data_IF_785408585134
#
_entry.id   IF_785408585134
#
_cell.length_a   1.000
_cell.length_b   1.000
_cell.length_c   1.000
_cell.angle_alpha   90.00
_cell.angle_beta   90.00
_cell.angle_gamma   90.00
#
_symmetry.space_group_name_H-M   'P 1'
#
loop_
_entity.id
_entity.type
_entity.pdbx_description
1 polymer ?
#
# COMPACT_ATOMS: atom_id res chain seq x y z
N UNK A 1 30.87 18.51 -45.14
CA UNK A 1 31.23 17.78 -43.89
C UNK A 1 30.63 16.69 -43.00
N UNK A 2 30.52 15.88 -43.41
CA UNK A 2 29.77 14.55 -42.50
C UNK A 2 30.40 14.47 -41.28
N UNK A 3 29.51 15.04 -40.08
CA UNK A 3 28.96 14.44 -38.63
C UNK A 3 28.96 13.34 -38.75
N UNK A 4 30.55 12.27 -38.39
CA UNK A 4 30.19 11.28 -37.80
C UNK A 4 29.76 11.08 -36.44
N UNK A 5 28.85 10.35 -36.22
CA UNK A 5 28.28 9.96 -34.63
C UNK A 5 29.63 8.77 -34.36
N UNK A 6 30.23 8.35 -33.24
CA UNK A 6 30.80 7.20 -32.98
C UNK A 6 29.86 6.19 -32.91
N UNK A 7 30.34 5.19 -34.14
CA UNK A 7 29.53 3.94 -33.70
C UNK A 7 30.38 3.13 -32.53
N UNK A 8 30.33 2.71 -31.21
CA UNK A 8 30.66 1.70 -30.32
C UNK A 8 30.33 0.77 -30.87
N UNK A 9 31.22 -0.33 -31.77
CA UNK A 9 30.85 -1.70 -31.68
C UNK A 9 31.02 -2.09 -30.31
N UNK A 10 30.14 -2.56 -29.63
CA UNK A 10 30.48 -3.96 -28.54
C UNK A 10 30.03 -5.10 -28.78
N UNK A 11 31.02 -6.16 -28.41
CA UNK A 11 30.20 -7.76 -29.06
C UNK A 11 29.07 -8.14 -28.44
N UNK A 12 28.46 -7.30 -27.76
CA UNK A 12 26.83 -7.33 -26.83
C UNK A 12 25.84 -6.97 -27.39
N UNK A 13 26.25 -6.01 -29.19
CA UNK A 13 24.96 -5.74 -30.22
C UNK A 13 25.20 -4.20 -30.25
N UNK A 14 24.78 -2.63 -31.02
CA UNK A 14 24.27 -2.11 -30.51
C UNK A 14 23.31 -1.58 -29.50
N UNK A 15 23.36 -0.87 -28.61
CA UNK A 15 22.85 -0.53 -27.81
C UNK A 15 22.75 1.36 -28.01
N UNK A 16 21.62 1.65 -28.89
CA UNK A 16 20.85 2.86 -28.90
C UNK A 16 20.76 3.64 -27.23
N UNK A 17 21.30 4.56 -27.11
CA UNK A 17 21.28 5.18 -25.71
C UNK A 17 19.79 5.92 -25.64
N UNK A 18 19.72 6.31 -26.71
CA UNK A 18 18.48 6.87 -27.28
C UNK A 18 16.85 6.55 -27.04
N UNK A 19 17.06 5.25 -27.19
CA UNK A 19 15.63 4.14 -26.93
C UNK A 19 15.22 3.97 -25.73
N UNK A 20 16.63 4.37 -24.84
CA UNK A 20 15.59 3.45 -22.92
C UNK A 20 14.44 5.17 -22.92
N UNK A 21 13.77 4.01 -22.42
CA UNK A 21 12.26 4.79 -21.37
C UNK A 21 12.11 5.50 -20.30
N UNK A 22 12.28 6.51 -20.22
CA UNK A 22 12.41 7.18 -19.06
C UNK A 22 10.95 6.86 -18.28
N UNK A 23 10.81 6.00 -17.48
CA UNK A 23 9.88 5.80 -16.74
C UNK A 23 9.56 7.00 -15.27
N UNK A 24 8.50 7.48 -15.40
CA UNK A 24 7.68 8.06 -13.86
C UNK A 24 6.60 7.76 -13.67
N UNK A 25 7.07 7.36 -12.15
CA UNK A 25 6.10 6.71 -11.43
C UNK A 25 5.37 7.83 -10.14
N UNK A 26 4.06 8.51 -10.93
CA UNK A 26 3.09 9.19 -9.92
C UNK A 26 2.38 8.69 -9.41
N UNK A 27 1.26 9.49 -8.34
CA UNK A 27 0.24 9.04 -7.62
C UNK A 27 0.22 8.20 -6.19
N UNK A 28 1.42 8.09 -6.01
CA UNK A 28 1.83 7.48 -4.86
C UNK A 28 2.24 8.06 -3.88
N UNK A 29 1.46 8.66 -2.55
CA UNK A 29 1.88 9.12 -1.02
C UNK A 29 3.13 8.61 -1.14
N UNK A 30 3.80 9.18 -0.40
CA UNK A 30 5.54 8.28 0.51
C UNK A 30 5.09 7.92 1.63
N UNK A 31 3.79 7.82 2.37
CA UNK A 31 3.41 7.00 3.86
C UNK A 31 1.83 7.19 3.63
N UNK A 32 1.07 6.39 3.39
CA UNK A 32 0.06 5.77 3.85
C UNK A 32 -0.48 5.09 5.19
N UNK A 33 -1.76 5.59 6.06
CA UNK A 33 -2.42 5.31 7.11
C UNK A 33 -3.33 4.32 6.92
N UNK A 34 -3.16 3.32 7.60
CA UNK A 34 -4.24 2.12 7.30
C UNK A 34 -4.74 1.64 8.48
N UNK A 35 -5.98 1.44 8.44
CA UNK A 35 -6.22 0.28 9.73
C UNK A 35 -5.97 -0.90 9.71
N UNK A 36 -4.91 -1.72 10.36
CA UNK A 36 -4.56 -3.03 10.17
C UNK A 36 -5.99 -4.44 10.48
N UNK A 37 -5.69 -5.08 9.36
CA UNK A 37 -6.98 -5.95 9.33
C UNK A 37 -8.49 -5.93 9.35
N UNK A 38 -8.82 -4.33 8.27
CA UNK A 38 -9.72 -4.05 8.36
C UNK A 38 -9.96 -3.02 7.28
N UNK A 39 -8.85 -2.42 6.78
CA UNK A 39 -8.40 -1.65 6.00
C UNK A 39 -7.90 -1.89 4.40
N UNK A 40 -8.57 -1.68 3.34
CA UNK A 40 -7.77 -2.28 2.47
C UNK A 40 -6.09 -0.95 1.59
N UNK A 41 -4.82 -1.59 1.47
CA UNK A 41 -4.29 -0.69 0.84
C UNK A 41 -5.02 -0.61 -1.17
N UNK A 42 -5.16 0.48 -1.45
CA UNK A 42 -5.61 0.85 -2.60
C UNK A 42 -5.01 1.67 -3.56
N UNK A 43 -4.10 1.15 -4.33
CA UNK A 43 -3.22 2.41 -5.16
C UNK A 43 -3.43 2.19 -6.72
N UNK A 44 -3.60 3.38 -7.09
CA UNK A 44 -3.64 3.71 -8.53
C UNK A 44 -2.70 4.37 -9.85
N UNK A 45 -1.80 3.95 -9.24
CA UNK A 45 0.02 4.47 -9.65
C UNK A 45 -0.52 5.38 -11.19
N UNK A 46 -0.01 6.65 -11.15
CA UNK A 46 -0.27 7.07 -12.92
C UNK A 46 1.63 6.71 -13.43
N UNK A 47 1.51 6.01 -14.27
CA UNK A 47 2.98 5.30 -15.13
C UNK A 47 3.20 6.01 -16.37
N UNK A 48 3.96 6.87 -16.62
CA UNK A 48 4.40 7.58 -17.56
C UNK A 48 5.49 6.67 -18.33
N UNK A 49 5.59 6.89 -19.74
CA UNK A 49 7.43 7.18 -20.57
C UNK A 49 7.23 7.99 -21.34
N UNK A 50 8.46 8.56 -21.57
CA UNK A 50 8.66 9.70 -22.40
C UNK A 50 8.40 8.80 -24.27
N UNK A 51 8.61 7.45 -24.17
CA UNK A 51 8.76 7.37 -25.35
C UNK A 51 6.86 6.63 -25.92
N UNK A 52 6.28 6.27 -24.89
CA UNK A 52 4.88 5.22 -25.22
C UNK A 52 3.73 5.90 -24.39
N UNK A 53 3.81 7.22 -23.58
CA UNK A 53 2.91 8.34 -22.53
C UNK A 53 2.49 7.58 -21.17
N UNK A 54 1.50 7.11 -21.40
CA UNK A 54 0.49 6.36 -20.39
C UNK A 54 0.72 5.23 -20.59
N UNK A 55 1.53 4.15 -19.63
CA UNK A 55 1.42 3.05 -19.13
C UNK A 55 0.33 2.02 -18.79
N UNK A 56 -0.23 1.50 -19.00
CA UNK A 56 -1.22 0.62 -18.67
C UNK A 56 -1.12 -1.11 -18.68
N UNK A 57 -1.71 -1.90 -17.83
CA UNK A 57 -1.83 -3.36 -17.96
C UNK A 57 -1.99 -3.99 -19.15
N UNK A 58 -2.39 -3.11 -20.21
CA UNK A 58 -2.62 -3.75 -21.66
C UNK A 58 -1.42 -3.93 -22.55
N UNK A 59 -0.33 -2.51 -21.57
CA UNK A 59 1.09 -3.09 -22.82
C UNK A 59 2.55 -4.08 -22.24
N UNK A 60 1.94 -4.87 -22.63
CA UNK A 60 2.79 -5.96 -22.42
C UNK A 60 4.30 -5.77 -22.39
N UNK A 61 4.96 -4.74 -22.75
CA UNK A 61 6.30 -4.14 -22.69
C UNK A 61 6.77 -4.53 -21.35
N UNK A 62 5.82 -3.94 -20.44
CA UNK A 62 6.08 -3.98 -19.01
C UNK A 62 5.74 -4.30 -18.12
N UNK A 63 6.10 -4.50 -17.12
CA UNK A 63 5.98 -5.26 -16.34
C UNK A 63 5.66 -4.64 -14.78
N UNK A 64 4.71 -5.19 -14.22
CA UNK A 64 4.42 -4.11 -12.94
C UNK A 64 4.81 -5.44 -11.57
N UNK A 65 4.98 -4.90 -10.45
CA UNK A 65 5.13 -5.93 -8.90
C UNK A 65 5.31 -4.61 -7.75
N UNK A 66 4.55 -5.38 -6.92
CA UNK A 66 4.82 -4.46 -5.58
C UNK A 66 5.22 -5.60 -4.62
N UNK A 67 5.85 -5.15 -3.74
CA UNK A 67 6.82 -6.01 -2.56
C UNK A 67 7.20 -5.31 -1.40
N UNK A 68 7.07 -6.08 -0.20
CA UNK A 68 6.68 -5.19 0.81
C UNK A 68 8.43 -6.07 1.65
N UNK A 69 8.95 -5.25 2.31
CA UNK A 69 9.85 -5.41 3.13
C UNK A 69 9.12 -6.70 4.04
N UNK A 70 9.97 -7.92 4.41
CA UNK A 70 9.34 -8.71 6.11
C UNK A 70 10.19 -8.62 6.67
N UNK A 71 9.99 -9.25 8.29
CA UNK A 71 10.41 -9.12 9.15
C UNK A 71 12.06 -9.36 8.66
N UNK A 72 12.08 -10.22 8.21
CA UNK A 72 14.01 -10.69 8.29
C UNK A 72 14.91 -9.44 7.59
N UNK A 73 13.80 -8.42 6.76
CA UNK A 73 14.54 -7.56 6.05
C UNK A 73 14.56 -7.83 4.31
N UNK A 74 14.29 -8.60 4.63
CA UNK A 74 14.07 -9.07 2.44
C UNK A 74 12.54 -8.30 1.57
N UNK A 75 12.90 -8.54 0.63
CA UNK A 75 11.96 -7.87 -0.45
C UNK A 75 10.88 -9.45 -0.51
N UNK A 76 9.67 -8.94 -0.04
CA UNK A 76 8.87 -10.67 -0.90
C UNK A 76 7.77 -9.93 -1.61
N UNK A 77 7.42 -10.42 -3.00
CA UNK A 77 6.48 -10.14 -3.56
C UNK A 77 4.87 -10.38 -3.33
N UNK A 78 3.91 -9.00 -3.23
CA UNK A 78 3.14 -8.72 -2.48
C UNK A 78 1.89 -8.61 -4.18
N UNK A 79 2.36 -8.28 -5.21
CA UNK A 79 1.15 -8.65 -6.03
C UNK A 79 2.13 -8.19 -7.18
N UNK A 80 1.30 -8.41 -8.77
CA UNK A 80 2.39 -8.46 -9.94
C UNK A 80 1.41 -7.53 -10.71
N UNK A 81 0.55 -6.84 -10.44
CA UNK A 81 -0.31 -5.63 -10.90
C UNK A 81 -0.09 -4.48 -10.80
N UNK A 82 -0.44 -3.27 -12.00
CA UNK A 82 -0.31 -2.05 -12.24
C UNK A 82 -1.10 -1.03 -10.67
N UNK A 83 -2.30 -1.87 -10.57
CA UNK A 83 -3.06 -0.98 -9.54
C UNK A 83 -2.61 -2.48 -8.32
N UNK A 84 -3.11 -1.74 -6.96
CA UNK A 84 -2.88 -2.63 -6.01
C UNK A 84 -4.10 -2.97 -5.38
N UNK A 85 -4.86 -3.64 -5.26
CA UNK A 85 -6.20 -3.44 -3.90
C UNK A 85 -5.74 -4.52 -3.10
N UNK A 86 -5.44 -4.63 -2.19
CA UNK A 86 -5.24 -5.88 -0.89
C UNK A 86 -5.62 -5.57 0.56
N UNK A 87 -6.26 -6.32 1.03
CA UNK A 87 -6.10 -5.80 2.77
C UNK A 87 -4.92 -6.09 3.63
N UNK A 88 -5.15 -4.80 4.00
CA UNK A 88 -3.76 -4.49 4.87
C UNK A 88 -3.78 -5.17 6.47
N UNK A 89 -3.41 -6.60 6.10
CA UNK A 89 -3.38 -7.81 6.83
C UNK A 89 -1.77 -7.70 7.33
N UNK A 90 -1.11 -6.54 8.33
CA UNK A 90 -0.50 -5.88 8.89
C UNK A 90 -0.09 -5.88 10.26
N UNK A 91 0.94 -6.47 10.80
CA UNK A 91 1.18 -5.79 12.09
C UNK A 91 1.00 -4.21 12.02
N UNK A 92 0.95 -3.93 13.58
CA UNK A 92 0.92 -2.49 13.74
C UNK A 92 2.42 -2.38 13.51
N UNK A 93 2.76 -0.81 13.34
CA UNK A 93 3.65 -0.41 13.08
C UNK A 93 3.66 0.45 11.36
N UNK A 94 4.96 0.26 11.06
CA UNK A 94 5.32 1.07 9.45
C UNK A 94 5.77 -0.06 8.87
N UNK A 95 5.79 0.03 7.87
CA UNK A 95 5.75 -1.30 7.08
C UNK A 95 6.32 -0.52 5.10
N UNK A 96 7.71 -1.05 5.08
CA UNK A 96 8.07 -0.46 3.99
C UNK A 96 7.52 -1.31 3.01
N UNK A 97 7.09 -0.67 1.65
CA UNK A 97 6.47 -1.22 0.36
C UNK A 97 7.22 -0.87 -0.49
N UNK A 98 7.36 -1.47 -1.90
CA UNK A 98 8.11 -1.34 -3.33
C UNK A 98 7.52 -1.21 -4.46
N UNK A 99 6.98 -0.09 -5.32
CA UNK A 99 6.70 -0.33 -6.64
C UNK A 99 7.37 -0.51 -7.71
N UNK A 100 7.40 -1.34 -8.70
CA UNK A 100 8.42 -1.25 -9.62
C UNK A 100 7.69 -1.37 -10.96
N UNK A 101 8.22 -0.80 -12.25
CA UNK A 101 8.33 -0.69 -13.58
C UNK A 101 9.26 -1.20 -13.92
N UNK A 102 9.25 -2.48 -14.57
CA UNK A 102 10.55 -2.87 -15.52
C UNK A 102 10.02 -2.80 -17.28
N UNK A 103 10.81 -2.10 -17.98
CA UNK A 103 10.56 -2.02 -19.37
C UNK A 103 11.56 -3.55 -20.03
N UNK A 104 10.84 -4.48 -20.28
CA UNK A 104 11.11 -5.97 -20.85
C UNK A 104 12.25 -6.05 -22.04
N UNK A 105 12.13 -4.44 -23.21
CA UNK A 105 12.90 -4.59 -23.85
C UNK A 105 14.29 -4.45 -23.44
N UNK A 106 14.33 -3.47 -22.25
CA UNK A 106 15.67 -3.03 -22.04
C UNK A 106 16.34 -3.18 -20.82
N UNK A 107 14.99 -4.13 -19.98
CA UNK A 107 15.59 -4.34 -18.61
C UNK A 107 15.85 -3.53 -17.47
N UNK A 108 15.61 -2.16 -17.92
CA UNK A 108 15.29 -1.27 -16.50
C UNK A 108 14.17 -1.03 -16.08
N UNK A 109 14.71 -0.67 -14.79
CA UNK A 109 13.87 -1.36 -13.59
C UNK A 109 13.61 0.35 -12.92
N UNK A 110 12.30 1.04 -13.05
CA UNK A 110 11.84 2.18 -12.18
C UNK A 110 11.26 1.66 -10.84
N UNK A 111 11.86 2.07 -9.27
CA UNK A 111 11.33 2.14 -8.49
C UNK A 111 10.65 2.95 -7.40
N UNK A 112 9.67 2.90 -6.67
CA UNK A 112 9.26 4.14 -5.91
C UNK A 112 9.12 3.16 -4.57
N UNK A 113 9.62 3.39 -3.41
CA UNK A 113 9.74 3.61 -2.76
C UNK A 113 8.28 4.41 -1.55
N UNK A 114 7.52 3.76 -0.47
CA UNK A 114 6.71 4.49 0.11
C UNK A 114 6.49 3.06 1.01
N UNK A 115 6.01 4.10 2.52
CA UNK A 115 5.51 3.56 3.63
C UNK A 115 4.27 3.15 3.82
N UNK A 116 3.37 1.85 4.30
CA UNK A 116 2.46 1.98 5.21
C UNK A 116 2.59 1.85 6.63
N UNK A 117 1.83 3.01 7.20
CA UNK A 117 1.80 2.89 9.08
C UNK A 117 0.08 2.59 9.05
N UNK A 118 0.69 0.61 9.53
CA UNK A 118 -0.50 -0.17 10.02
C UNK A 118 -0.97 -0.06 11.48
N UNK A 119 -2.28 0.93 11.68
CA UNK A 119 -2.37 0.98 13.09
C UNK A 119 -3.88 -0.04 13.87
N UNK A 120 -3.74 -0.47 14.70
CA UNK A 120 -4.86 -1.30 15.67
C UNK A 120 -6.22 -0.07 16.07
N UNK A 121 -6.82 -1.07 16.12
CA UNK A 121 -8.17 -0.36 16.63
C UNK A 121 -8.02 -0.19 17.88
N UNK A 122 -7.23 -0.77 18.76
CA UNK A 122 -6.94 -0.43 19.94
C UNK A 122 -5.69 0.33 20.40
N UNK A 123 -4.74 0.96 19.34
CA UNK A 123 -3.75 1.82 19.51
C UNK A 123 -3.78 2.97 20.10
N UNK A 124 -5.03 3.74 19.73
CA UNK A 124 -4.88 5.10 20.05
C UNK A 124 -6.08 5.48 20.10
N UNK A 125 -7.04 6.29 20.90
CA UNK A 125 -8.47 6.92 20.61
C UNK A 125 -9.15 7.17 21.72
N UNK A 126 -10.80 6.88 21.97
CA UNK A 126 -11.61 7.52 23.22
C UNK A 126 -12.55 6.04 22.46
N UNK A 127 -12.89 5.53 23.77
CA UNK A 127 -13.97 4.44 24.51
C UNK A 127 -15.06 5.33 24.88
N UNK A 128 -16.10 4.51 24.49
CA UNK A 128 -17.51 4.78 25.13
C UNK A 128 -18.25 3.54 25.32
N UNK A 129 -18.43 3.78 26.65
CA UNK A 129 -19.30 2.63 26.94
C UNK A 129 -20.58 3.13 27.47
N UNK A 130 -22.00 2.71 27.06
CA UNK A 130 -22.59 2.51 26.91
C UNK A 130 -23.74 1.18 27.17
N UNK A 131 -24.87 1.83 27.60
CA UNK A 131 -26.09 0.83 27.52
C UNK A 131 -26.98 1.09 26.31
N UNK A 132 -27.00 -0.09 25.62
CA UNK A 132 -27.81 -0.62 24.59
C UNK A 132 -29.27 -1.76 25.01
N UNK A 133 -30.26 -0.88 24.17
CA UNK A 133 -31.65 -1.37 24.63
C UNK A 133 -31.85 -1.64 25.66
N UNK A 134 -33.56 -1.75 25.75
CA UNK A 134 -34.33 -2.26 27.25
C UNK A 134 -34.00 -3.28 28.35
N UNK A 135 -32.92 -3.71 27.86
CA UNK A 135 -32.11 -4.77 28.93
C UNK A 135 -30.82 -4.19 28.80
N UNK A 136 -30.60 -2.92 29.18
CA UNK A 136 -29.28 -2.04 29.76
C UNK A 136 -27.84 -2.88 29.30
N UNK A 137 -27.90 -3.71 28.13
CA UNK A 137 -26.92 -4.31 27.30
C UNK A 137 -25.61 -3.73 27.25
N UNK A 138 -24.55 -3.81 27.74
CA UNK A 138 -22.91 -3.07 27.77
C UNK A 138 -22.73 -3.18 26.17
N UNK A 139 -21.96 -1.85 25.68
CA UNK A 139 -22.15 -1.82 24.61
C UNK A 139 -20.47 -0.97 24.75
N UNK A 140 -19.01 -1.58 23.63
CA UNK A 140 -18.23 -0.85 24.32
C UNK A 140 -18.13 -0.12 22.61
N UNK A 141 -17.83 0.94 22.21
CA UNK A 141 -17.34 1.64 21.23
C UNK A 141 -16.49 2.39 20.81
N UNK A 142 -15.58 2.29 19.79
CA UNK A 142 -13.98 3.01 20.03
C UNK A 142 -14.05 4.22 18.92
N UNK A 143 -13.53 5.40 18.87
CA UNK A 143 -13.07 6.72 18.17
C UNK A 143 -11.74 5.72 17.88
N UNK A 144 -10.99 5.42 17.40
CA UNK A 144 -9.80 4.64 17.08
C UNK A 144 -9.08 6.07 15.82
N UNK A 145 -8.18 6.47 16.71
CA UNK A 145 -7.08 7.24 15.53
C UNK A 145 -6.16 6.83 15.18
N UNK A 146 -5.97 6.44 13.44
CA UNK A 146 -5.74 5.96 12.54
C UNK A 146 -4.57 6.89 12.23
N UNK A 147 -4.33 8.02 12.07
CA UNK A 147 -3.92 9.46 11.67
C UNK A 147 -4.04 10.82 12.37
N UNK A 148 -3.25 11.39 12.42
CA UNK A 148 -3.42 12.74 13.00
C UNK A 148 -4.73 13.26 12.37
N UNK A 149 -5.25 13.50 10.93
CA UNK A 149 -6.58 13.88 10.81
C UNK A 149 -7.50 12.30 10.18
N UNK A 150 -7.33 11.53 11.62
CA UNK A 150 -8.17 10.63 10.54
C UNK A 150 -8.54 9.49 11.91
N UNK A 151 -10.45 9.85 12.19
CA UNK A 151 -10.50 8.63 12.74
C UNK A 151 -11.64 7.95 12.54
N UNK A 152 -11.35 6.57 13.18
CA UNK A 152 -12.44 5.68 12.18
C UNK A 152 -13.67 5.14 13.57
N UNK A 153 -14.85 5.05 13.20
CA UNK A 153 -15.91 4.64 14.46
C UNK A 153 -15.66 3.03 14.36
N UNK A 154 -15.17 2.63 15.77
CA UNK A 154 -15.54 0.84 15.84
C UNK A 154 -16.75 0.50 16.58
N UNK A 155 -17.37 -0.02 15.93
CA UNK A 155 -18.76 -0.11 16.96
C UNK A 155 -18.99 -1.33 17.66
N UNK A 156 -19.15 -1.68 18.85
CA UNK A 156 -19.67 -2.91 19.98
C UNK A 156 -17.92 -3.66 19.52
N UNK A 157 -17.29 -3.00 19.94
CA UNK A 157 -15.53 -3.67 20.23
C UNK A 157 -15.52 -4.87 20.81
N UNK A 158 -16.48 -5.24 22.11
CA UNK A 158 -16.39 -6.32 23.39
C UNK A 158 -17.14 -7.67 21.86
N UNK A 159 -18.04 -7.74 21.28
CA UNK A 159 -18.51 -8.66 20.63
C UNK A 159 -17.72 -9.37 19.76
N UNK A 160 -16.65 -8.35 19.05
CA UNK A 160 -15.93 -8.83 17.89
C UNK A 160 -14.65 -9.83 18.34
N UNK A 161 -14.36 -9.94 19.58
CA UNK A 161 -14.05 -11.13 19.88
C UNK A 161 -14.58 -12.33 20.82
N UNK A 162 -14.64 -13.42 20.30
CA UNK A 162 -14.66 -14.58 20.29
C UNK A 162 -14.96 -15.16 21.76
N UNK A 163 -15.82 -15.51 22.73
CA UNK A 163 -15.71 -16.21 24.29
C UNK A 163 -15.85 -15.10 25.27
N UNK A 164 -16.21 -13.62 24.64
CA UNK A 164 -16.30 -12.53 25.73
C UNK A 164 -18.20 -12.66 26.29
N UNK A 165 -18.53 -13.16 27.49
CA UNK A 165 -19.81 -13.18 27.78
C UNK A 165 -20.19 -11.92 27.75
N UNK A 166 -21.77 -11.93 27.46
CA UNK A 166 -22.74 -10.54 27.11
C UNK A 166 -22.29 -10.03 28.86
N UNK A 167 -22.55 -8.69 28.57
CA UNK A 167 -22.49 -7.80 30.54
C UNK A 167 -23.90 -7.07 30.07
N UNK A 168 -24.25 -6.50 31.16
CA UNK A 168 -25.32 -5.96 31.30
C UNK A 168 -25.29 -4.74 32.67
N UNK A 169 -25.64 -3.47 32.09
CA UNK A 169 -25.73 -2.59 33.23
C UNK A 169 -24.46 -1.84 33.25
N UNK A 170 -23.52 -0.94 32.13
CA UNK A 170 -22.50 -0.14 32.26
C UNK A 170 -22.24 0.69 32.87
N UNK A 171 -23.08 1.10 34.23
CA UNK A 171 -23.10 2.22 34.83
C UNK A 171 -22.65 1.58 36.39
N UNK A 172 -22.76 0.46 35.84
CA UNK A 172 -21.86 -0.53 37.98
C UNK A 172 -20.90 -0.98 37.48
N UNK A 173 -20.05 -0.91 36.62
CA UNK A 173 -18.47 -1.18 36.32
C UNK A 173 -17.34 0.13 36.88
#
# INVERSE_FOLDING_TARGET
>A
IGIYSPVIESDFGIVNIEDKAVITIDSISSMLSVLANAEYIDLKPVVTSNLEGIIDERNTNFEFAYQRKNSEGEWEEVANTKDLHMLAALESGRHAFLFSVTDKRTEVKTLKLFYVNATTITSEGWMLLCDEGSEERVRLDMLAQISVDRIVPAYDVIRRKDGVPEQYHAANI
#
